data_IF_792742861249
#
_entry.id   IF_792742861249
#
_cell.length_a   1.000
_cell.length_b   1.000
_cell.length_c   1.000
_cell.angle_alpha   90.00
_cell.angle_beta   90.00
_cell.angle_gamma   90.00
#
_symmetry.space_group_name_H-M   'P 1'
#
loop_
_entity.id
_entity.type
_entity.pdbx_description
1 polymer ?
#
# COMPACT_ATOMS: atom_id res chain seq x y z
N UNK A 1 -47.82 -16.09 16.20
CA UNK A 1 -46.30 -16.44 16.54
C UNK A 1 -45.48 -17.59 16.78
N UNK A 2 -45.35 -18.11 15.50
CA UNK A 2 -44.08 -18.48 14.99
C UNK A 2 -42.99 -17.39 13.66
N UNK A 3 -44.06 -16.38 13.63
CA UNK A 3 -42.93 -15.99 12.31
C UNK A 3 -42.13 -15.34 12.74
N UNK A 4 -42.13 -14.53 13.63
CA UNK A 4 -41.18 -13.77 14.58
C UNK A 4 -39.66 -13.98 15.13
N UNK A 5 -40.27 -15.54 15.30
CA UNK A 5 -38.79 -15.89 15.82
C UNK A 5 -38.19 -16.40 14.55
N UNK A 6 -38.24 -16.38 13.75
CA UNK A 6 -37.16 -16.66 12.38
C UNK A 6 -37.02 -15.45 12.10
N UNK A 7 -37.04 -14.56 12.19
CA UNK A 7 -36.42 -13.01 11.94
C UNK A 7 -35.39 -12.89 12.98
N UNK A 8 -35.45 -13.01 14.28
CA UNK A 8 -34.53 -12.49 15.25
C UNK A 8 -33.21 -13.82 15.12
N UNK A 9 -33.36 -15.17 14.56
CA UNK A 9 -32.56 -15.84 14.43
C UNK A 9 -31.57 -15.97 12.94
N UNK A 10 -32.27 -15.32 11.79
CA UNK A 10 -31.77 -14.67 10.55
C UNK A 10 -30.76 -13.71 10.98
N UNK A 11 -31.32 -12.96 11.84
CA UNK A 11 -30.31 -11.22 11.76
C UNK A 11 -29.15 -11.53 12.90
N UNK A 12 -29.19 -12.52 13.63
CA UNK A 12 -28.02 -13.04 14.80
C UNK A 12 -27.33 -13.70 13.77
N UNK A 13 -27.52 -14.15 13.44
CA UNK A 13 -26.91 -15.68 12.44
C UNK A 13 -25.85 -14.56 11.69
N UNK A 14 -26.49 -13.61 10.36
CA UNK A 14 -25.89 -12.90 9.93
C UNK A 14 -24.87 -11.97 10.07
N UNK A 15 -25.28 -10.83 11.37
CA UNK A 15 -24.45 -10.66 12.52
C UNK A 15 -23.37 -11.25 13.24
N UNK A 16 -23.05 -12.24 13.17
CA UNK A 16 -22.40 -13.36 13.77
C UNK A 16 -21.92 -13.82 12.66
N UNK A 17 -21.90 -14.67 11.37
CA UNK A 17 -21.25 -14.29 10.34
C UNK A 17 -20.14 -13.31 9.52
N UNK A 18 -20.97 -12.06 9.64
CA UNK A 18 -20.23 -10.81 9.58
C UNK A 18 -18.75 -10.75 10.13
N UNK A 19 -19.15 -11.21 11.37
CA UNK A 19 -18.13 -10.58 12.75
C UNK A 19 -17.09 -11.85 12.53
N UNK A 20 -17.12 -13.29 12.29
CA UNK A 20 -16.18 -13.67 12.03
C UNK A 20 -15.41 -13.60 10.98
N UNK A 21 -16.05 -13.28 9.46
CA UNK A 21 -15.00 -12.61 8.37
C UNK A 21 -14.38 -11.95 8.80
N UNK A 22 -14.91 -10.50 9.59
CA UNK A 22 -13.87 -9.27 9.46
C UNK A 22 -12.87 -10.18 10.79
N UNK A 23 -13.08 -10.42 11.67
CA UNK A 23 -11.92 -10.81 12.66
C UNK A 23 -10.87 -12.20 11.55
N UNK A 24 -11.17 -13.02 10.78
CA UNK A 24 -10.98 -13.50 9.77
C UNK A 24 -9.97 -13.06 8.90
N UNK A 25 -10.26 -11.55 8.21
CA UNK A 25 -9.66 -10.89 7.19
C UNK A 25 -8.53 -9.85 8.20
N UNK A 26 -8.67 -9.39 9.86
CA UNK A 26 -8.09 -8.80 10.28
C UNK A 26 -6.64 -9.57 10.60
N UNK A 27 -6.35 -10.87 10.59
CA UNK A 27 -5.52 -11.52 11.10
C UNK A 27 -4.66 -12.05 9.57
N UNK A 28 -5.06 -11.76 8.18
CA UNK A 28 -4.40 -11.89 7.02
C UNK A 28 -3.74 -10.73 6.62
N UNK A 29 -3.33 -10.87 5.60
CA UNK A 29 -2.26 -9.79 5.16
C UNK A 29 -2.67 -9.35 3.26
N UNK A 30 -4.25 -9.12 3.16
CA UNK A 30 -4.71 -8.98 1.83
C UNK A 30 -4.60 -8.06 0.87
N UNK A 31 -3.68 -6.99 1.25
CA UNK A 31 -3.36 -5.71 0.25
C UNK A 31 -2.06 -5.39 0.79
N UNK A 32 -1.75 -4.17 0.45
CA UNK A 32 -0.80 -3.15 0.66
C UNK A 32 -1.19 -2.87 2.08
N UNK A 33 0.47 -3.47 2.80
CA UNK A 33 0.50 -3.28 4.10
C UNK A 33 -0.52 -3.87 5.15
N UNK A 34 -1.31 -5.00 4.64
CA UNK A 34 -2.34 -5.64 5.57
C UNK A 34 -3.61 -5.42 5.62
N UNK A 35 -3.99 -5.79 6.70
CA UNK A 35 -5.94 -5.36 7.01
C UNK A 35 -6.19 -3.93 7.01
N UNK A 36 -6.89 -3.22 6.01
CA UNK A 36 -6.85 -2.07 6.00
C UNK A 36 -5.56 -0.74 5.59
N UNK A 37 -4.37 -1.49 5.42
CA UNK A 37 -3.36 -0.65 5.09
C UNK A 37 -2.86 -0.51 6.19
N UNK A 38 -2.73 -0.79 7.40
CA UNK A 38 -2.53 -0.48 8.70
C UNK A 38 -1.24 -0.70 9.11
N UNK A 39 -0.05 -1.80 8.17
CA UNK A 39 0.86 -1.93 8.72
C UNK A 39 1.61 -2.61 10.06
N UNK A 40 -0.03 -3.08 10.35
CA UNK A 40 0.32 -4.19 11.98
C UNK A 40 -0.49 -5.59 12.00
N UNK A 41 0.59 -6.07 12.86
CA UNK A 41 -0.18 -7.46 13.05
C UNK A 41 0.63 -7.41 14.11
N UNK A 42 0.00 -7.90 15.68
CA UNK A 42 0.54 -8.58 17.01
C UNK A 42 0.02 -9.82 17.23
N UNK A 43 0.89 -9.93 17.77
CA UNK A 43 0.39 -12.00 17.86
C UNK A 43 1.56 -12.24 17.31
N UNK A 44 2.52 -11.98 16.59
CA UNK A 44 3.35 -12.78 15.25
C UNK A 44 4.83 -13.32 15.98
N UNK A 45 4.85 -13.20 16.94
CA UNK A 45 5.74 -14.00 17.74
C UNK A 45 7.45 -13.63 16.71
N UNK A 46 7.76 -12.66 16.40
CA UNK A 46 8.78 -12.19 14.90
C UNK A 46 9.94 -12.46 15.73
N UNK A 47 11.37 -12.60 15.26
CA UNK A 47 12.44 -12.67 15.17
C UNK A 47 12.91 -11.40 16.05
N UNK A 48 14.19 -11.47 16.64
CA UNK A 48 14.88 -10.02 16.76
C UNK A 48 15.76 -9.61 15.66
N UNK A 49 16.27 -11.11 14.99
CA UNK A 49 17.30 -10.96 14.13
C UNK A 49 17.46 -12.14 13.34
N UNK A 50 17.77 -12.18 11.62
CA UNK A 50 17.98 -12.98 11.15
C UNK A 50 19.25 -12.70 10.41
N UNK A 51 19.50 -13.95 9.51
CA UNK A 51 20.32 -13.51 8.60
C UNK A 51 20.54 -14.21 7.06
N UNK A 52 20.22 -14.10 5.80
CA UNK A 52 20.12 -14.37 5.02
C UNK A 52 20.72 -14.88 4.11
N UNK A 53 22.32 -15.13 4.85
CA UNK A 53 23.29 -15.44 4.10
C UNK A 53 23.44 -17.19 4.69
N UNK A 54 23.66 -17.02 6.45
CA UNK A 54 23.61 -18.37 7.17
C UNK A 54 22.49 -19.06 6.81
N UNK A 55 21.53 -18.20 6.77
CA UNK A 55 20.02 -19.19 6.95
C UNK A 55 19.42 -19.34 8.63
N UNK A 56 20.01 -18.23 9.41
CA UNK A 56 19.87 -18.17 10.53
C UNK A 56 18.37 -17.43 10.75
N UNK A 57 17.47 -18.13 11.51
CA UNK A 57 15.73 -17.66 11.23
C UNK A 57 14.96 -17.10 9.91
N UNK A 58 15.84 -18.02 8.67
CA UNK A 58 15.03 -18.04 7.17
C UNK A 58 14.48 -19.74 7.43
N UNK A 59 13.39 -19.50 6.84
CA UNK A 59 12.71 -20.61 6.78
C UNK A 59 12.73 -21.56 5.09
N UNK A 60 12.54 -20.50 4.51
CA UNK A 60 12.69 -20.66 3.06
C UNK A 60 12.92 -19.39 2.58
N UNK A 61 13.94 -19.31 1.31
CA UNK A 61 14.33 -17.97 -0.24
C UNK A 61 13.78 -19.40 -1.39
N UNK A 62 13.04 -18.16 -2.27
CA UNK A 62 12.69 -18.77 -3.56
C UNK A 62 12.82 -17.72 -4.48
N UNK A 63 13.46 -17.97 -5.55
CA UNK A 63 13.74 -16.78 -6.66
C UNK A 63 12.54 -16.61 -7.48
N UNK A 64 12.44 -15.10 -7.90
CA UNK A 64 11.53 -14.29 -8.53
C UNK A 64 11.81 -14.22 -9.55
N UNK A 65 10.60 -14.56 -11.02
CA UNK A 65 11.79 -13.91 -12.43
C UNK A 65 10.63 -12.39 -12.32
N UNK A 66 11.35 -11.59 -13.03
CA UNK A 66 11.19 -10.24 -13.47
C UNK A 66 11.10 -9.50 -12.39
N UNK A 67 11.04 -8.14 -13.03
CA UNK A 67 11.06 -7.09 -11.69
C UNK A 67 9.59 -6.46 -11.70
N UNK A 68 9.06 -6.09 -9.72
CA UNK A 68 8.43 -6.12 -9.44
C UNK A 68 8.51 -5.78 -8.03
N UNK A 69 7.88 -4.63 -7.51
CA UNK A 69 7.55 -3.88 -6.55
C UNK A 69 6.35 -3.86 -5.38
N UNK A 70 5.62 -4.90 -6.31
CA UNK A 70 4.49 -5.09 -5.23
C UNK A 70 4.93 -6.21 -4.31
N UNK A 71 4.11 -5.51 -3.10
CA UNK A 71 4.54 -6.11 -1.65
C UNK A 71 3.72 -7.41 -1.29
N UNK A 72 4.15 -8.70 -0.72
CA UNK A 72 3.82 -9.66 -0.67
C UNK A 72 2.69 -9.63 -0.18
N UNK A 73 1.21 -10.45 -0.37
CA UNK A 73 -0.10 -10.35 0.12
C UNK A 73 -0.33 -12.28 0.31
N UNK A 74 -1.47 -12.01 1.56
CA UNK A 74 -1.30 -13.36 2.33
C UNK A 74 -2.93 -13.85 2.33
N UNK A 75 -3.51 -14.80 2.32
CA UNK A 75 -4.64 -15.14 2.14
C UNK A 75 -4.70 -16.85 2.81
N UNK A 76 -4.89 -16.90 3.85
CA UNK A 76 -4.73 -18.80 4.44
C UNK A 76 -2.84 -19.68 3.91
N UNK A 77 -3.35 -20.25 3.48
CA UNK A 77 -1.79 -20.38 3.43
C UNK A 77 -1.06 -20.63 1.80
N UNK A 78 -1.86 -19.24 1.24
CA UNK A 78 -1.53 -18.57 -0.37
C UNK A 78 -0.43 -16.69 -0.08
N UNK A 79 0.40 -17.12 -0.54
CA UNK A 79 1.44 -16.07 -0.90
C UNK A 79 1.27 -15.58 -1.97
N UNK A 80 1.12 -13.95 -2.68
CA UNK A 80 0.87 -13.30 -4.15
C UNK A 80 2.00 -12.19 -4.50
N UNK A 81 2.20 -12.30 -5.45
CA UNK A 81 3.12 -11.19 -5.85
C UNK A 81 2.76 -11.16 -7.43
N UNK A 82 3.13 -9.80 -7.81
CA UNK A 82 3.76 -9.47 -9.43
C UNK A 82 4.69 -9.30 -9.69
N UNK A 83 5.02 -9.62 -11.00
CA UNK A 83 5.83 -9.15 -11.64
C UNK A 83 6.05 -8.79 -12.66
N UNK A 84 6.84 -8.01 -13.48
CA UNK A 84 6.98 -7.72 -15.06
C UNK A 84 8.14 -8.27 -15.53
N UNK A 85 7.98 -9.62 -16.32
CA UNK A 85 9.09 -10.08 -17.18
C UNK A 85 9.54 -9.95 -18.37
N UNK A 86 10.57 -9.37 -18.99
CA UNK A 86 11.19 -8.98 -20.04
C UNK A 86 11.51 -10.16 -20.62
N UNK A 87 11.54 -10.17 -22.46
CA UNK A 87 12.10 -11.09 -23.23
C UNK A 87 13.55 -10.67 -22.73
N UNK A 88 14.11 -9.54 -22.66
CA UNK A 88 15.07 -9.22 -23.46
C UNK A 88 16.32 -8.19 -22.12
N UNK A 89 15.72 -8.07 -21.46
CA UNK A 89 15.56 -6.61 -20.40
C UNK A 89 16.75 -7.57 -18.97
N UNK A 90 18.00 -6.76 -18.45
CA UNK A 90 18.27 -7.63 -17.58
C UNK A 90 18.32 -5.98 -17.12
N UNK A 91 18.06 -5.33 -16.76
CA UNK A 91 18.36 -4.23 -16.02
C UNK A 91 17.18 -4.12 -15.14
N UNK A 92 18.37 -4.18 -14.00
CA UNK A 92 17.56 -3.88 -12.43
C UNK A 92 16.98 -2.75 -12.04
N UNK A 93 16.42 -2.64 -10.82
CA UNK A 93 16.70 -1.30 -10.01
C UNK A 93 17.98 0.07 -9.63
N UNK A 94 17.57 1.17 -10.20
CA UNK A 94 18.38 1.98 -9.71
C UNK A 94 18.13 3.06 -8.74
N UNK A 95 18.64 2.34 -7.02
CA UNK A 95 18.45 2.87 -5.96
C UNK A 95 18.71 4.14 -5.44
N UNK A 96 18.17 5.28 -4.80
CA UNK A 96 19.23 6.42 -4.33
C UNK A 96 18.84 7.71 -4.90
N UNK A 97 17.55 7.52 -6.76
CA UNK A 97 17.42 8.61 -7.42
C UNK A 97 16.30 9.21 -6.77
N UNK A 98 16.31 10.66 -6.96
CA UNK A 98 15.05 11.33 -6.66
C UNK A 98 15.19 12.76 -7.42
N UNK A 99 13.86 13.19 -7.72
CA UNK A 99 14.12 14.28 -8.84
C UNK A 99 13.54 13.87 -10.22
N UNK A 100 13.74 14.44 -11.53
CA UNK A 100 13.36 14.72 -12.76
C UNK A 100 14.33 13.72 -13.48
N UNK A 101 14.04 11.87 -12.95
CA UNK A 101 15.08 11.39 -14.00
C UNK A 101 14.62 10.77 -15.27
N UNK A 102 14.94 10.68 -16.28
CA UNK A 102 14.65 10.27 -17.75
C UNK A 102 14.24 8.97 -17.08
N UNK A 103 12.93 8.28 -17.55
CA UNK A 103 12.18 7.51 -17.66
C UNK A 103 12.96 5.96 -18.62
N UNK A 104 13.23 4.95 -18.08
CA UNK A 104 13.81 4.11 -18.77
C UNK A 104 13.41 3.64 -19.97
N UNK A 105 13.83 3.53 -21.25
CA UNK A 105 13.56 3.57 -22.24
C UNK A 105 13.76 2.12 -22.98
N UNK A 106 12.53 0.78 -22.76
CA UNK A 106 12.39 0.10 -22.88
C UNK A 106 11.34 -0.75 -23.79
N UNK A 107 11.78 -0.79 -24.99
CA UNK A 107 11.05 -1.44 -25.77
C UNK A 107 10.62 -2.72 -25.86
N UNK A 108 11.27 -3.85 -25.06
CA UNK A 108 11.04 -5.19 -24.86
C UNK A 108 9.94 -5.64 -25.20
N UNK A 109 8.93 -6.79 -25.39
CA UNK A 109 7.77 -7.80 -24.92
C UNK A 109 7.86 -7.68 -23.36
N UNK A 110 7.31 -7.79 -23.10
CA UNK A 110 7.16 -8.15 -21.31
C UNK A 110 6.07 -9.21 -21.25
N UNK A 111 5.89 -10.18 -20.37
CA UNK A 111 4.57 -10.18 -19.57
C UNK A 111 4.26 -10.21 -18.46
N UNK A 112 2.82 -9.87 -17.98
CA UNK A 112 3.02 -9.10 -16.44
C UNK A 112 2.10 -10.52 -15.77
N UNK A 113 2.61 -11.21 -14.76
CA UNK A 113 2.63 -12.15 -14.02
C UNK A 113 1.67 -12.20 -12.85
N UNK A 114 1.02 -12.64 -12.62
CA UNK A 114 0.57 -13.22 -10.96
C UNK A 114 0.93 -14.39 -10.60
N UNK A 115 1.58 -14.37 -9.28
CA UNK A 115 2.41 -15.77 -8.78
C UNK A 115 1.94 -15.61 -7.65
N UNK A 116 1.44 -17.43 -7.57
CA UNK A 116 1.12 -17.59 -6.07
C UNK A 116 1.80 -18.78 -5.64
N UNK A 117 2.24 -18.82 -4.11
CA UNK A 117 3.38 -19.75 -3.57
C UNK A 117 2.46 -20.04 -2.46
N UNK A 118 3.10 -21.45 -1.68
CA UNK A 118 2.48 -21.85 -0.93
C UNK A 118 3.39 -21.19 -0.11
N UNK A 119 2.80 -20.47 1.43
CA UNK A 119 3.65 -19.47 2.22
C UNK A 119 4.71 -20.16 3.36
N UNK A 120 4.00 -21.20 3.44
CA UNK A 120 5.20 -22.03 4.13
C UNK A 120 6.14 -23.02 3.94
N UNK A 121 6.19 -23.26 2.50
CA UNK A 121 7.63 -23.71 1.88
C UNK A 121 7.91 -22.76 0.64
N UNK A 122 7.53 -21.82 0.11
CA UNK A 122 7.71 -21.04 -0.65
C UNK A 122 7.42 -21.97 -2.05
N UNK A 123 7.00 -22.97 -2.41
CA UNK A 123 6.95 -23.83 -3.66
C UNK A 123 5.63 -22.80 -4.15
N UNK A 124 6.26 -22.30 -5.65
CA UNK A 124 5.07 -22.46 -6.27
C UNK A 124 4.13 -22.98 -6.40
N UNK A 125 2.52 -22.22 -6.25
CA UNK A 125 1.38 -23.16 -6.72
C UNK A 125 0.97 -22.85 -7.92
N UNK A 126 0.60 -21.77 -8.34
CA UNK A 126 0.35 -21.43 -9.82
C UNK A 126 1.68 -20.35 -10.34
N UNK A 127 1.13 -19.63 -11.70
CA UNK A 127 1.72 -18.60 -11.85
C UNK A 127 0.76 -18.58 -12.99
N UNK A 128 0.36 -17.18 -13.57
CA UNK A 128 -0.65 -16.93 -14.59
C UNK A 128 0.08 -15.57 -15.76
N UNK A 129 -0.17 -15.64 -16.84
CA UNK A 129 0.25 -14.58 -17.64
C UNK A 129 -1.13 -13.60 -17.96
N UNK A 130 -1.46 -12.30 -17.13
CA UNK A 130 -2.08 -11.39 -17.18
C UNK A 130 -2.47 -10.39 -18.65
N UNK A 131 -1.20 -10.36 -18.95
CA UNK A 131 -0.74 -9.67 -20.59
C UNK A 131 0.58 -9.74 -20.75
N UNK A 132 0.54 -9.87 -22.60
CA UNK A 132 2.31 -10.14 -23.09
C UNK A 132 2.07 -8.89 -23.95
N UNK A 133 3.08 -7.84 -23.79
CA UNK A 133 2.65 -6.61 -25.13
C UNK A 133 4.11 -5.83 -24.92
N UNK A 134 4.66 -5.18 -25.29
CA UNK A 134 5.51 -3.62 -25.18
C UNK A 134 4.87 -2.68 -23.89
N UNK A 135 5.24 -2.40 -23.03
CA UNK A 135 4.66 -1.43 -22.16
C UNK A 135 3.88 0.05 -22.83
N UNK A 136 2.88 0.17 -22.49
CA UNK A 136 2.19 1.33 -23.69
C UNK A 136 2.74 2.51 -22.02
N UNK A 137 3.10 2.77 -21.18
CA UNK A 137 3.85 3.52 -20.06
C UNK A 137 5.34 3.34 -20.03
N UNK A 138 5.90 4.22 -19.93
CA UNK A 138 8.07 4.02 -19.73
C UNK A 138 7.72 4.15 -18.27
N UNK A 139 8.70 3.81 -17.18
CA UNK A 139 8.85 3.55 -15.88
C UNK A 139 10.18 4.10 -15.45
N UNK A 140 10.20 4.57 -14.15
CA UNK A 140 11.39 5.28 -13.43
C UNK A 140 11.95 4.28 -13.28
N UNK A 141 13.29 4.83 -13.35
CA UNK A 141 14.43 4.05 -12.93
C UNK A 141 14.22 2.80 -11.29
N UNK A 142 13.61 3.64 -10.58
CA UNK A 142 13.17 3.01 -9.45
C UNK A 142 12.11 2.20 -9.26
N UNK A 143 10.90 2.45 -10.35
CA UNK A 143 9.99 1.51 -10.56
C UNK A 143 10.02 0.83 -11.51
N UNK A 144 8.82 -0.39 -11.72
CA UNK A 144 8.75 -1.53 -12.96
C UNK A 144 7.34 -1.13 -13.44
N UNK A 145 7.03 -2.43 -14.42
CA UNK A 145 5.80 -2.54 -14.50
C UNK A 145 4.87 -3.16 -13.95
N UNK A 146 5.75 -3.21 -12.57
CA UNK A 146 4.25 -4.21 -11.66
C UNK A 146 4.17 -3.66 -10.42
N UNK A 147 4.27 -2.61 -10.41
CA UNK A 147 4.22 -1.59 -8.90
C UNK A 147 3.35 -1.94 -8.13
N UNK A 148 1.88 -2.19 -8.48
CA UNK A 148 0.98 -2.26 -7.89
C UNK A 148 0.79 -3.70 -7.14
N UNK A 149 0.28 -3.61 -6.06
CA UNK A 149 0.28 -4.72 -5.02
C UNK A 149 -1.35 -5.67 -4.77
N UNK A 150 -1.57 -6.38 -5.23
CA UNK A 150 -2.39 -7.05 -5.20
C UNK A 150 -3.21 -6.88 -4.58
N UNK A 151 -4.73 -6.80 -4.19
CA UNK A 151 -5.68 -7.39 -3.04
C UNK A 151 -6.32 -8.62 -3.64
N UNK A 152 -6.61 -9.64 -2.05
CA UNK A 152 -6.71 -10.72 -1.60
C UNK A 152 -8.25 -10.71 -0.66
N UNK A 153 -8.95 -12.02 -1.27
CA UNK A 153 -9.79 -12.36 -0.09
C UNK A 153 -10.05 -13.92 -0.66
N UNK A 154 -11.08 -14.44 0.14
CA UNK A 154 -10.84 -15.77 0.68
C UNK A 154 -11.47 -16.51 -0.76
N UNK A 155 -11.99 -15.50 -2.10
CA UNK A 155 -12.20 -15.88 -3.01
C UNK A 155 -11.33 -15.92 -4.56
N UNK A 156 -11.04 -14.59 -4.11
CA UNK A 156 -10.63 -14.23 -5.53
C UNK A 156 -9.00 -12.85 -5.06
N UNK A 157 -8.74 -12.93 -6.10
CA UNK A 157 -7.20 -12.38 -6.36
C UNK A 157 -7.29 -11.30 -7.42
N UNK A 158 -7.18 -10.09 -7.22
CA UNK A 158 -7.43 -8.76 -7.53
C UNK A 158 -5.72 -8.09 -8.27
N UNK A 159 -5.67 -8.08 -9.42
CA UNK A 159 -4.02 -7.83 -9.85
C UNK A 159 -4.50 -6.67 -10.85
N UNK A 160 -3.83 -4.90 -10.81
CA UNK A 160 -3.74 -4.07 -11.63
C UNK A 160 -2.71 -3.56 -12.00
N UNK A 161 -2.56 -4.01 -13.08
CA UNK A 161 -0.95 -3.43 -13.95
C UNK A 161 -1.06 -2.03 -14.61
N UNK A 162 -1.98 -0.88 -14.20
CA UNK A 162 -2.34 0.52 -14.96
C UNK A 162 -3.07 0.34 -16.29
N UNK A 163 -1.95 0.99 -17.55
CA UNK A 163 -2.83 0.88 -18.16
C UNK A 163 -2.74 -0.87 -18.95
N UNK A 164 -2.14 -1.73 -18.79
CA UNK A 164 -2.15 -3.09 -19.14
C UNK A 164 -3.26 -3.85 -18.39
N UNK A 165 -4.05 -3.04 -17.50
CA UNK A 165 -5.25 -3.54 -17.07
C UNK A 165 -5.97 -3.80 -15.65
N UNK A 166 -6.70 -4.48 -15.66
CA UNK A 166 -7.02 -4.90 -13.95
C UNK A 166 -7.84 -6.13 -14.14
N UNK A 167 -7.56 -7.11 -13.35
CA UNK A 167 -7.78 -8.72 -13.67
C UNK A 167 -7.91 -9.46 -12.09
N UNK A 168 -8.95 -10.03 -12.28
CA UNK A 168 -9.47 -11.07 -11.12
C UNK A 168 -9.72 -12.09 -11.30
N UNK A 169 -8.78 -13.12 -10.52
CA UNK A 169 -8.93 -14.31 -10.89
C UNK A 169 -9.28 -15.08 -9.43
N UNK A 170 -9.68 -16.32 -9.43
CA UNK A 170 -10.20 -17.01 -8.38
C UNK A 170 -8.90 -17.26 -7.03
N UNK A 171 -9.08 -18.17 -6.30
CA UNK A 171 -8.08 -18.31 -5.67
C UNK A 171 -6.79 -19.68 -6.05
N UNK A 172 -7.08 -20.55 -7.02
CA UNK A 172 -6.89 -21.38 -8.01
C UNK A 172 -5.82 -20.66 -9.32
N UNK A 173 -6.10 -19.59 -9.62
CA UNK A 173 -5.56 -18.44 -10.74
C UNK A 173 -6.54 -18.99 -12.50
N UNK A 174 -7.70 -19.19 -11.81
CA UNK A 174 -8.32 -19.12 -13.18
C UNK A 174 -8.96 -17.60 -13.36
N UNK A 175 -9.06 -16.98 -14.65
CA UNK A 175 -9.55 -15.40 -14.72
C UNK A 175 -10.81 -15.44 -14.53
N UNK A 176 -11.38 -14.78 -13.86
CA UNK A 176 -12.83 -14.47 -13.98
C UNK A 176 -13.49 -13.27 -14.89
N UNK A 177 -12.64 -12.54 -14.67
CA UNK A 177 -12.67 -11.25 -15.19
C UNK A 177 -11.75 -9.89 -15.85
N UNK A 178 -11.55 -9.70 -16.29
CA UNK A 178 -10.60 -8.49 -16.63
C UNK A 178 -11.18 -7.08 -17.34
N UNK A 179 -10.25 -5.93 -16.99
CA UNK A 179 -10.79 -4.56 -17.44
C UNK A 179 -9.74 -3.78 -18.30
N UNK A 180 -10.05 -3.17 -19.14
CA UNK A 180 -9.17 -2.34 -19.61
C UNK A 180 -9.48 -0.89 -20.05
N UNK A 181 -8.67 -0.08 -19.26
CA UNK A 181 -8.63 1.23 -18.92
C UNK A 181 -8.34 2.56 -19.97
N UNK A 182 -7.70 1.82 -21.41
CA UNK A 182 -6.73 2.33 -22.26
C UNK A 182 -5.66 3.00 -21.32
N UNK A 183 -4.91 3.86 -21.95
CA UNK A 183 -3.97 5.01 -21.43
C UNK A 183 -3.94 5.08 -19.96
N UNK A 184 -3.20 5.28 -19.27
CA UNK A 184 -3.42 5.83 -17.80
C UNK A 184 -2.02 6.62 -17.61
N UNK A 185 -1.94 7.60 -18.50
CA UNK A 185 -0.55 8.50 -17.97
C UNK A 185 -0.26 8.95 -16.94
N UNK A 186 0.53 7.83 -16.10
CA UNK A 186 1.14 8.15 -15.14
C UNK A 186 2.22 9.41 -14.66
N UNK A 187 2.62 10.15 -15.19
CA UNK A 187 3.75 10.92 -15.49
C UNK A 187 3.77 12.36 -14.36
N UNK A 188 5.25 12.98 -14.46
CA UNK A 188 5.24 14.27 -13.55
C UNK A 188 4.60 15.32 -14.18
N UNK A 189 3.35 15.82 -13.59
CA UNK A 189 2.21 16.85 -14.40
C UNK A 189 2.97 17.90 -15.14
N UNK A 190 4.18 18.50 -14.30
CA UNK A 190 5.09 19.74 -14.72
C UNK A 190 5.85 18.61 -15.95
N UNK A 191 5.78 17.67 -15.64
CA UNK A 191 7.06 17.51 -16.96
C UNK A 191 6.46 16.28 -17.48
N UNK A 192 5.33 16.10 -18.84
CA UNK A 192 5.23 14.96 -19.69
C UNK A 192 5.89 13.96 -19.67
N UNK A 193 7.18 14.29 -20.32
CA UNK A 193 7.89 13.14 -20.93
C UNK A 193 9.08 12.21 -19.59
N UNK A 194 8.21 12.77 -17.89
CA UNK A 194 8.88 12.25 -17.21
C UNK A 194 7.61 11.38 -16.87
N UNK A 195 7.91 9.85 -17.70
CA UNK A 195 7.09 8.69 -17.20
C UNK A 195 7.20 7.51 -16.26
N UNK A 196 6.36 7.63 -15.21
CA UNK A 196 6.84 6.74 -14.11
C UNK A 196 6.13 5.15 -13.55
N UNK A 197 5.29 4.81 -14.88
CA UNK A 197 4.45 4.14 -14.58
C UNK A 197 3.28 3.88 -13.22
N UNK A 198 2.43 3.52 -13.37
CA UNK A 198 1.09 3.28 -12.70
C UNK A 198 1.62 2.54 -11.00
N UNK A 199 1.08 2.89 -10.01
CA UNK A 199 1.50 2.25 -8.60
C UNK A 199 0.11 2.53 -8.07
N UNK A 200 -1.07 3.15 -7.94
CA UNK A 200 -2.36 2.77 -6.98
C UNK A 200 -2.57 1.36 -6.99
N UNK A 201 -2.95 0.92 -6.04
CA UNK A 201 -2.89 -0.23 -5.76
C UNK A 201 -4.71 -0.36 -5.56
N UNK A 202 -5.25 -1.80 -6.05
CA UNK A 202 -6.74 -2.04 -6.12
C UNK A 202 -6.72 -2.53 -4.33
N UNK A 203 -8.17 -1.99 -3.54
CA UNK A 203 -8.42 -2.47 -2.61
C UNK A 203 -9.81 -3.29 -2.87
N UNK A 204 -10.07 -4.10 -2.08
CA UNK A 204 -10.89 -4.99 -2.09
C UNK A 204 -11.63 -4.71 -0.34
N UNK A 205 -13.44 -4.77 -0.51
CA UNK A 205 -13.81 -4.68 0.61
C UNK A 205 -15.25 -4.92 0.28
N UNK A 206 -15.68 -5.41 1.34
CA UNK A 206 -16.84 -6.32 1.20
C UNK A 206 -16.69 -7.06 -0.60
N UNK A 207 -18.33 -7.00 -1.08
CA UNK A 207 -18.23 -6.95 -2.43
C UNK A 207 -17.30 -6.67 -4.07
N UNK A 208 -16.91 -5.46 -3.56
CA UNK A 208 -16.28 -4.08 -4.40
C UNK A 208 -14.67 -4.33 -4.59
N UNK A 209 -14.37 -3.89 -5.96
CA UNK A 209 -12.92 -3.80 -6.04
C UNK A 209 -12.89 -1.95 -6.00
N UNK A 210 -12.25 -1.35 -5.31
CA UNK A 210 -11.78 0.04 -5.54
C UNK A 210 -10.29 0.06 -6.28
N UNK A 211 -10.45 1.20 -7.22
CA UNK A 211 -9.44 1.67 -7.94
C UNK A 211 -9.47 3.53 -7.85
N UNK A 212 -8.69 3.38 -7.53
CA UNK A 212 -7.79 5.18 -7.42
C UNK A 212 -7.32 5.30 -8.26
N UNK A 213 -7.88 6.34 -9.82
CA UNK A 213 -6.69 6.65 -10.96
C UNK A 213 -6.08 8.43 -11.39
N UNK A 214 -5.44 8.57 -10.39
CA UNK A 214 -5.21 10.08 -10.19
C UNK A 214 -4.58 10.10 -11.36
N UNK A 215 -4.64 10.24 -12.60
CA UNK A 215 -3.72 10.27 -14.25
C UNK A 215 -3.33 11.92 -14.77
N UNK A 216 -2.88 11.94 -15.28
CA UNK A 216 -2.97 13.55 -16.41
C UNK A 216 -4.03 14.16 -16.80
N UNK A 217 -4.96 12.97 -17.40
CA UNK A 217 -6.02 13.06 -17.95
C UNK A 217 -7.20 12.41 -17.76
N UNK A 218 -8.30 12.48 -17.13
CA UNK A 218 -9.53 12.01 -16.52
C UNK A 218 -9.28 10.93 -15.46
N UNK A 219 -8.86 12.14 -14.23
CA UNK A 219 -8.66 10.92 -13.15
C UNK A 219 -10.18 10.89 -12.47
N UNK A 220 -10.00 9.70 -11.72
CA UNK A 220 -10.92 9.18 -10.92
C UNK A 220 -10.79 7.83 -10.56
N UNK A 221 -11.98 8.04 -8.79
CA UNK A 221 -12.02 6.53 -8.60
C UNK A 221 -13.61 6.06 -8.60
N UNK A 222 -13.01 4.69 -8.46
CA UNK A 222 -14.15 3.74 -9.06
C UNK A 222 -14.48 2.28 -8.46
N UNK A 223 -15.55 2.20 -8.25
CA UNK A 223 -15.49 0.55 -7.54
C UNK A 223 -16.46 -0.65 -8.53
N UNK A 224 -16.00 -1.47 -8.70
CA UNK A 224 -16.68 -2.79 -9.34
C UNK A 224 -17.12 -3.91 -8.78
N UNK A 225 -17.94 -4.44 -9.16
CA UNK A 225 -18.39 -5.72 -8.24
C UNK A 225 -17.21 -7.02 -8.38
N UNK A 226 -17.21 -6.99 -7.35
CA UNK A 226 -15.72 -7.87 -7.48
C UNK A 226 -15.84 -9.44 -7.78
N UNK A 227 -17.27 -9.63 -7.98
CA UNK A 227 -17.25 -11.18 -8.54
C UNK A 227 -17.55 -10.70 -10.25
N UNK A 228 -18.18 -9.87 -10.71
CA UNK A 228 -18.62 -9.71 -12.05
C UNK A 228 -17.35 -8.72 -12.63
N UNK A 229 -17.02 -7.42 -12.23
CA UNK A 229 -16.09 -6.45 -12.81
C UNK A 229 -17.42 -5.69 -13.57
N UNK A 230 -18.22 -5.59 -13.02
CA UNK A 230 -19.73 -4.34 -13.74
C UNK A 230 -18.84 -3.50 -12.53
N UNK A 231 -19.30 -2.38 -13.48
CA UNK A 231 -19.30 -0.79 -13.01
C UNK A 231 -19.95 -1.14 -11.68
N UNK A 232 -19.65 -0.28 -10.82
CA UNK A 232 -21.05 0.02 -9.16
C UNK A 232 -20.85 1.59 -9.61
N UNK A 233 -20.28 1.84 -9.16
CA UNK A 233 -19.37 3.74 -9.83
C UNK A 233 -18.39 4.55 -10.16
N UNK A 234 -18.24 5.45 -10.76
CA UNK A 234 -17.12 5.85 -11.00
C UNK A 234 -17.07 7.44 -10.67
N UNK A 235 -16.59 8.36 -9.99
CA UNK A 235 -16.48 9.15 -9.86
C UNK A 235 -14.88 10.46 -10.37
N UNK A 236 -15.60 11.03 -10.95
CA UNK A 236 -14.49 12.34 -11.63
C UNK A 236 -13.86 12.32 -10.34
N UNK A 237 -12.36 13.06 -10.48
CA UNK A 237 -11.83 13.44 -10.19
C UNK A 237 -10.83 14.84 -10.60
N UNK A 238 -10.44 16.24 -10.32
CA UNK A 238 -9.53 16.99 -10.91
C UNK A 238 -8.58 16.87 -9.82
N UNK A 239 -7.77 15.75 -10.33
CA UNK A 239 -6.22 15.58 -9.59
C UNK A 239 -5.55 15.65 -10.56
N UNK A 240 -4.21 15.66 -10.32
CA UNK A 240 -3.08 15.52 -11.09
C UNK A 240 -2.47 14.16 -10.93
N UNK A 241 -1.50 13.36 -11.82
CA UNK A 241 -0.78 12.10 -11.44
C UNK A 241 -0.71 12.37 -10.08
N UNK A 242 -0.90 10.92 -9.66
CA UNK A 242 -0.46 10.67 -8.11
C UNK A 242 -0.41 8.72 -7.98
N UNK A 243 0.19 8.45 -6.91
CA UNK A 243 0.40 7.09 -6.83
C UNK A 243 -0.16 6.29 -5.24
N UNK A 244 -1.28 7.19 -5.26
CA UNK A 244 -1.26 6.80 -3.43
C UNK A 244 -2.75 5.85 -4.17
N UNK A 245 -2.37 4.24 -3.14
CA UNK A 245 -3.47 3.43 -2.81
C UNK A 245 -4.81 4.31 -2.06
N UNK A 246 -6.14 3.72 -2.23
CA UNK A 246 -6.52 4.39 -1.30
C UNK A 246 -7.07 3.62 -0.05
N UNK A 247 -7.50 3.89 0.86
CA UNK A 247 -8.12 3.18 2.29
C UNK A 247 -9.62 3.25 2.80
N UNK A 248 -9.86 2.06 3.35
CA UNK A 248 -11.50 2.39 3.61
C UNK A 248 -11.12 2.93 5.46
N UNK A 249 -12.12 3.58 5.36
CA UNK A 249 -12.44 4.17 7.19
C UNK A 249 -14.02 3.82 7.19
N UNK A 250 -14.41 4.14 8.49
CA UNK A 250 -15.54 4.49 9.14
C UNK A 250 -16.15 5.84 9.97
N UNK A 251 -17.23 5.94 9.49
CA UNK A 251 -17.56 7.38 10.06
C UNK A 251 -18.96 7.00 10.57
N UNK A 252 -19.59 6.60 11.88
CA UNK A 252 -20.88 6.64 12.70
C UNK A 252 -21.43 5.38 12.23
N UNK A 253 -20.83 4.26 11.28
CA UNK A 253 -20.80 2.86 10.72
C UNK A 253 -21.47 2.88 9.56
N UNK A 254 -21.30 3.98 8.93
CA UNK A 254 -20.82 4.30 7.01
C UNK A 254 -19.42 3.80 6.86
N UNK A 255 -19.27 2.74 6.25
CA UNK A 255 -18.46 3.07 4.91
C UNK A 255 -18.08 3.92 4.09
N UNK A 256 -16.86 4.58 3.95
CA UNK A 256 -16.39 5.55 3.22
C UNK A 256 -14.77 5.35 2.52
N UNK A 257 -14.07 5.69 2.05
CA UNK A 257 -13.01 5.77 1.35
C UNK A 257 -12.04 7.19 1.36
N UNK A 258 -10.95 7.09 1.96
CA UNK A 258 -9.63 7.89 1.82
C UNK A 258 -8.83 8.00 0.98
N UNK A 259 -8.61 9.07 0.20
CA UNK A 259 -8.08 9.45 -1.14
C UNK A 259 -6.30 10.37 -0.39
N UNK A 260 -5.35 10.04 -0.96
CA UNK A 260 -4.47 11.73 -0.91
C UNK A 260 -4.81 11.95 -2.06
N UNK A 261 -4.17 13.05 -2.71
CA UNK A 261 -4.12 13.75 -3.85
C UNK A 261 -3.29 15.21 -3.61
N UNK A 262 -3.32 15.91 -4.48
CA UNK A 262 -2.50 17.40 -4.33
C UNK A 262 -3.36 18.62 -4.28
N UNK A 263 -4.18 18.27 -5.66
CA UNK A 263 -5.24 19.16 -6.00
C UNK A 263 -6.47 19.03 -4.84
N UNK A 264 -6.88 17.71 -4.68
CA UNK A 264 -8.06 17.24 -4.07
C UNK A 264 -7.94 15.88 -3.87
N UNK A 265 -7.25 16.05 -1.87
CA UNK A 265 -7.36 14.66 -0.78
C UNK A 265 -8.65 15.03 -0.61
N UNK A 266 -9.28 13.71 0.09
CA UNK A 266 -10.93 13.42 0.48
C UNK A 266 -11.45 12.40 0.74
N UNK A 267 -12.73 12.29 0.84
CA UNK A 267 -13.34 11.22 1.44
C UNK A 267 -14.71 10.97 0.33
N UNK A 268 -14.73 9.78 0.47
CA UNK A 268 -16.25 9.67 -0.51
C UNK A 268 -16.94 7.85 0.00
N UNK A 269 -17.77 8.44 -0.33
CA UNK A 269 -18.86 7.36 0.67
C UNK A 269 -18.67 5.78 -0.46
N UNK A 270 -18.62 4.85 0.17
CA UNK A 270 -18.37 3.42 -0.32
C UNK A 270 -18.86 3.04 -0.99
N UNK A 271 -20.67 2.99 -0.78
CA UNK A 271 -21.59 2.41 -1.46
C UNK A 271 -21.89 3.22 -3.06
N UNK A 272 -21.68 4.66 -3.08
CA UNK A 272 -22.13 5.56 -4.23
C UNK A 272 -21.07 6.14 -4.78
N UNK A 273 -20.24 6.12 -4.48
CA UNK A 273 -18.69 7.07 -5.06
C UNK A 273 -19.07 8.95 -4.18
N UNK A 274 -19.69 9.11 -3.76
CA UNK A 274 -20.46 10.49 -3.79
C UNK A 274 -19.34 11.49 -2.74
N UNK A 275 -18.83 11.92 -3.02
CA UNK A 275 -17.75 13.22 -2.06
C UNK A 275 -18.58 13.39 -1.21
N UNK A 276 -17.54 13.30 0.30
CA UNK A 276 -18.30 13.58 1.57
C UNK A 276 -17.59 14.56 1.58
N UNK A 277 -16.06 15.03 1.40
CA UNK A 277 -15.11 16.19 1.99
C UNK A 277 -14.28 16.18 1.16
N UNK A 278 -13.20 17.29 0.67
CA UNK A 278 -12.29 17.21 0.00
C UNK A 278 -11.46 18.34 0.92
N UNK A 279 -9.90 18.27 0.32
CA UNK A 279 -9.35 19.40 0.98
C UNK A 279 -7.93 19.89 0.40
N UNK A 280 -7.56 20.99 -0.62
CA UNK A 280 -6.63 21.23 -1.05
C UNK A 280 -5.07 21.03 -0.51
N UNK A 281 -4.26 21.23 -1.42
CA UNK A 281 -2.90 21.19 -0.82
C UNK A 281 -2.34 20.32 -0.45
N UNK A 282 -0.73 20.02 -0.70
CA UNK A 282 0.28 19.31 -0.16
C UNK A 282 1.48 19.22 -0.94
N UNK A 283 2.00 18.20 -0.87
CA UNK A 283 3.33 18.09 -1.85
C UNK A 283 2.72 17.44 -3.27
N UNK A 284 3.71 17.39 -4.65
CA UNK A 284 2.99 17.43 -5.54
C UNK A 284 3.19 15.99 -6.34
N UNK A 285 3.42 14.93 -5.26
CA UNK A 285 3.96 13.69 -5.67
C UNK A 285 2.85 13.21 -4.09
N UNK A 286 1.96 12.75 -4.60
CA UNK A 286 1.34 11.53 -3.82
C UNK A 286 1.28 9.99 -3.51
N UNK A 287 2.27 9.78 -2.98
CA UNK A 287 2.72 8.27 -2.80
C UNK A 287 1.69 8.07 -1.54
N UNK A 288 1.95 8.65 -0.61
CA UNK A 288 1.44 7.75 0.86
C UNK A 288 0.03 7.61 1.05
N UNK A 289 -0.33 6.14 1.39
CA UNK A 289 -1.86 5.76 1.57
C UNK A 289 -2.24 6.50 2.59
N UNK A 290 -3.37 6.93 2.60
CA UNK A 290 -4.48 7.62 4.10
C UNK A 290 -3.76 6.50 5.29
N UNK A 291 -3.62 7.13 6.64
CA UNK A 291 -3.46 5.89 7.87
C UNK A 291 -4.88 5.76 8.41
N UNK A 292 -5.44 5.08 9.00
CA UNK A 292 -6.86 5.19 9.69
C UNK A 292 -6.35 5.13 11.30
N UNK A 293 -6.79 5.55 12.04
CA UNK A 293 -6.55 5.51 13.23
C UNK A 293 -8.69 5.34 13.43
N UNK A 294 -8.76 5.78 15.16
CA UNK A 294 -10.31 5.24 15.47
C UNK A 294 -11.22 6.60 14.76
N UNK A 295 -10.75 7.77 15.00
CA UNK A 295 -11.53 8.78 14.82
C UNK A 295 -10.70 9.74 13.78
N UNK A 296 -9.47 9.79 13.77
CA UNK A 296 -8.67 10.00 12.56
C UNK A 296 -8.52 9.49 11.54
N UNK A 297 -7.81 10.50 10.30
CA UNK A 297 -7.47 9.73 9.25
C UNK A 297 -6.05 11.19 9.27
N UNK A 298 -5.05 10.47 8.99
CA UNK A 298 -3.68 11.06 8.62
C UNK A 298 -3.02 10.89 7.41
N UNK A 299 -2.52 12.12 6.73
CA UNK A 299 -2.30 12.22 5.43
C UNK A 299 -0.98 12.82 5.53
N UNK A 300 0.13 12.15 5.01
CA UNK A 300 1.66 12.94 4.28
C UNK A 300 1.42 12.90 3.03
N UNK A 301 2.56 13.70 2.32
CA UNK A 301 2.93 13.99 1.05
C UNK A 301 4.09 15.08 1.47
N UNK A 302 5.08 15.22 0.55
CA UNK A 302 6.26 15.91 -0.08
C UNK A 302 6.44 16.22 -1.19
N UNK A 303 7.21 16.84 -1.61
CA UNK A 303 7.95 17.20 -3.24
C UNK A 303 7.48 18.64 -2.89
N UNK A 304 8.05 19.39 -4.31
CA UNK A 304 7.71 20.65 -4.05
C UNK A 304 7.91 21.87 -2.99
N UNK A 305 6.77 23.00 -2.63
CA UNK A 305 6.65 23.48 -1.85
C UNK A 305 6.21 23.55 -0.75
N UNK A 306 5.89 22.34 -0.21
CA UNK A 306 5.15 21.68 0.61
C UNK A 306 5.10 19.89 0.77
N UNK A 307 5.26 19.72 2.37
CA UNK A 307 5.59 18.66 2.63
C UNK A 307 4.88 18.25 4.17
N UNK A 308 3.52 18.24 4.22
CA UNK A 308 2.45 18.46 5.05
C UNK A 308 2.41 16.74 5.81
N UNK A 309 2.16 16.86 7.16
CA UNK A 309 1.77 16.03 8.23
C UNK A 309 0.54 16.36 8.53
N UNK A 310 -0.92 15.92 8.52
CA UNK A 310 -2.18 16.15 9.18
C UNK A 310 -2.89 15.08 9.86
N UNK A 311 -3.45 15.42 10.37
CA UNK A 311 -4.70 14.46 11.04
C UNK A 311 -6.37 15.47 10.55
N UNK A 312 -7.29 14.61 10.03
CA UNK A 312 -8.06 14.71 9.84
C UNK A 312 -9.32 13.91 10.20
N UNK A 313 -10.79 14.38 11.16
CA UNK A 313 -11.50 13.86 11.69
C UNK A 313 -12.31 12.75 10.62
N UNK A 314 -12.47 11.87 10.99
CA UNK A 314 -13.03 10.55 10.05
C UNK A 314 -14.77 11.14 9.71
N UNK A 315 -15.53 12.28 10.77
CA UNK A 315 -16.38 13.11 10.10
C UNK A 315 -16.64 14.31 9.56
N UNK A 316 -15.11 14.59 8.52
CA UNK A 316 -14.63 15.66 8.05
C UNK A 316 -16.31 15.80 7.00
N UNK A 317 -16.31 16.79 6.48
CA UNK A 317 -17.99 17.31 5.20
C UNK A 317 -17.63 18.86 4.85
N UNK A 318 -17.59 18.55 3.37
CA UNK A 318 -17.13 19.91 2.29
C UNK A 318 -15.78 19.90 2.04
N UNK A 319 -15.58 21.24 1.85
CA UNK A 319 -14.17 21.80 1.89
C UNK A 319 -13.76 22.11 2.89
N UNK A 320 -13.06 21.33 3.27
CA UNK A 320 -12.34 21.71 5.14
C UNK A 320 -10.45 22.37 4.59
N UNK A 321 -10.54 22.87 3.79
CA UNK A 321 -8.98 23.59 3.07
C UNK A 321 -9.03 24.14 4.12
N UNK A 322 -7.43 23.96 4.72
CA UNK A 322 -6.86 25.17 5.77
C UNK A 322 -6.47 26.62 4.67
N UNK A 323 -6.81 27.56 5.42
CA UNK A 323 -6.47 29.17 5.22
C UNK A 323 -5.01 29.35 5.00
N UNK A 324 -4.56 29.85 4.35
CA UNK A 324 -3.28 30.53 4.62
C UNK A 324 -2.99 30.74 6.23
N UNK A 325 -1.71 30.08 7.10
CA UNK A 325 -1.39 30.30 8.14
C UNK A 325 -2.17 29.48 9.55
N UNK A 326 -3.45 28.87 8.71
CA UNK A 326 -4.03 27.84 9.95
C UNK A 326 -3.50 26.57 9.40
N UNK A 327 -3.25 25.88 10.78
CA UNK A 327 -2.88 24.73 11.04
C UNK A 327 -4.06 24.02 11.64
N UNK A 328 -5.35 24.24 11.73
CA UNK A 328 -6.32 23.52 12.38
C UNK A 328 -8.00 24.39 11.81
N UNK A 329 -8.65 23.58 11.85
CA UNK A 329 -10.39 23.95 11.71
C UNK A 329 -10.82 22.82 12.05
N UNK A 330 -12.16 23.09 12.33
CA UNK A 330 -13.56 22.36 12.98
C UNK A 330 -13.08 20.79 11.97
N UNK A 331 -12.24 20.21 11.21
CA UNK A 331 -12.15 18.84 11.21
C UNK A 331 -11.42 18.58 10.72
N UNK A 332 -9.86 19.69 10.75
CA UNK A 332 -8.60 19.53 10.67
C UNK A 332 -7.88 19.28 12.15
N UNK A 333 -7.63 18.60 12.73
CA UNK A 333 -7.19 18.09 14.19
C UNK A 333 -6.22 18.94 14.56
N UNK A 334 -4.93 18.60 13.87
CA UNK A 334 -3.72 19.42 13.54
C UNK A 334 -3.25 19.39 12.42
N UNK A 335 -2.44 20.32 11.72
CA UNK A 335 -1.76 19.58 10.74
C UNK A 335 0.10 20.45 10.66
N UNK A 336 0.82 19.72 10.60
CA UNK A 336 2.26 20.30 10.15
C UNK A 336 2.40 21.03 8.66
N UNK A 337 3.43 21.71 8.42
CA UNK A 337 3.13 22.39 6.88
C UNK A 337 4.39 21.85 6.18
N UNK A 338 5.38 21.07 7.45
CA UNK A 338 6.81 20.02 6.49
C UNK A 338 6.89 19.24 7.52
N UNK A 339 7.74 18.00 6.94
CA UNK A 339 8.16 17.01 7.99
C UNK A 339 7.20 15.63 7.08
N UNK A 340 6.24 15.58 6.25
CA UNK A 340 5.66 14.80 5.52
C UNK A 340 6.79 14.25 4.50
N UNK A 341 6.57 12.81 4.71
CA UNK A 341 7.45 12.05 3.94
C UNK A 341 7.25 11.47 2.31
N UNK A 342 8.13 11.74 1.47
CA UNK A 342 7.95 11.40 -0.18
C UNK A 342 7.15 10.18 -0.65
N UNK A 343 7.77 8.88 -0.27
CA UNK A 343 7.42 8.05 -0.74
C UNK A 343 6.37 7.08 0.14
N UNK A 344 7.13 7.12 2.11
CA UNK A 344 6.68 6.06 2.64
C UNK A 344 5.14 6.44 3.59
N UNK A 345 3.96 5.55 3.37
CA UNK A 345 3.18 5.71 4.20
C UNK A 345 3.36 5.44 5.58
N UNK A 346 2.60 6.38 6.24
CA UNK A 346 3.25 6.59 7.83
C UNK A 346 2.61 5.07 8.77
N UNK A 347 3.31 5.06 10.00
CA UNK A 347 2.51 3.74 10.64
C UNK A 347 2.08 4.22 12.38
N UNK A 348 0.75 3.69 12.39
CA UNK A 348 0.07 4.08 13.97
C UNK A 348 0.53 3.00 14.52
N UNK A 349 0.89 2.72 15.20
CA UNK A 349 1.28 1.78 16.20
C UNK A 349 0.87 2.43 17.80
N UNK A 350 0.83 1.58 18.54
CA UNK A 350 0.56 1.88 20.11
C UNK A 350 0.78 2.89 20.37
N UNK A 351 -0.28 4.35 19.92
CA UNK A 351 -0.76 5.40 20.04
C UNK A 351 0.61 6.33 19.39
N UNK A 352 1.37 5.66 18.82
CA UNK A 352 2.48 6.93 18.10
C UNK A 352 2.16 7.06 16.97
N UNK A 353 2.46 7.63 16.00
CA UNK A 353 2.83 8.10 14.57
C UNK A 353 4.20 8.19 14.50
N UNK A 354 4.37 6.89 13.31
CA UNK A 354 5.90 6.72 12.92
C UNK A 354 5.96 7.31 11.45
N UNK A 355 6.71 8.75 11.07
CA UNK A 355 7.06 8.77 9.65
C UNK A 355 8.37 8.89 9.55
N UNK A 356 8.95 7.60 8.28
CA UNK A 356 10.26 7.87 7.68
C UNK A 356 10.33 9.14 6.55
N UNK A 357 11.27 9.37 6.49
CA UNK A 357 11.58 9.94 5.93
C UNK A 357 12.77 9.55 4.77
N UNK A 358 12.77 9.64 3.60
CA UNK A 358 13.53 9.31 2.28
C UNK A 358 15.36 9.07 2.90
N UNK A 359 15.19 9.89 3.67
CA UNK A 359 16.70 9.99 3.91
C UNK A 359 17.28 9.27 5.61
N UNK A 360 16.31 8.31 6.00
CA UNK A 360 16.42 7.66 7.35
C UNK A 360 16.16 8.52 8.49
N UNK A 361 15.56 9.86 8.64
CA UNK A 361 14.97 10.49 9.01
C UNK A 361 13.54 10.13 10.12
N UNK A 362 13.68 9.45 10.97
CA UNK A 362 12.36 9.09 11.68
C UNK A 362 12.04 10.02 12.68
N UNK A 363 10.68 10.72 12.48
CA UNK A 363 9.56 11.17 13.56
C UNK A 363 8.67 11.08 13.84
N UNK A 364 8.37 10.48 15.26
CA UNK A 364 7.83 9.65 16.18
C UNK A 364 6.36 10.78 16.69
N UNK A 365 5.80 10.92 16.24
CA UNK A 365 4.41 11.75 16.89
C UNK A 365 3.88 11.37 17.36
N UNK A 366 2.98 12.24 18.50
CA UNK A 366 2.00 11.86 19.19
C UNK A 366 0.35 11.95 17.94
N UNK A 367 -0.16 11.24 17.99
CA UNK A 367 -1.23 11.16 16.49
C UNK A 367 -2.49 12.15 17.14
N UNK A 368 -2.64 12.59 18.16
CA UNK A 368 -3.51 13.26 18.39
C UNK A 368 -3.24 14.76 17.97
N UNK A 369 -1.72 15.39 18.60
CA UNK A 369 -1.53 16.73 18.75
C UNK A 369 -0.81 16.70 17.58
N UNK A 370 0.12 15.77 16.91
CA UNK A 370 0.36 16.21 15.86
C UNK A 370 2.44 16.43 16.84
N UNK A 371 2.26 16.47 18.22
CA UNK A 371 3.61 17.01 18.50
C UNK A 371 4.71 16.07 18.59
N UNK A 372 5.67 16.36 18.45
CA UNK A 372 6.58 15.72 18.61
C UNK A 372 7.34 14.62 19.39
N UNK A 373 7.09 13.43 19.97
CA UNK A 373 8.19 12.56 20.75
C UNK A 373 9.49 12.62 20.66
N UNK A 374 9.92 12.29 19.76
CA UNK A 374 11.14 12.23 19.38
C UNK A 374 11.33 12.54 17.62
N UNK A 375 13.16 12.41 17.23
CA UNK A 375 13.34 13.11 15.87
C UNK A 375 14.56 12.03 15.64
N UNK A 376 14.93 11.10 15.01
CA UNK A 376 16.00 10.65 15.07
C UNK A 376 16.26 9.84 13.55
N UNK A 377 17.89 9.49 13.56
CA UNK A 377 18.08 9.06 12.44
C UNK A 377 18.49 7.47 12.08
N UNK A 378 17.86 6.94 11.08
CA UNK A 378 18.61 5.42 10.76
C UNK A 378 19.52 5.08 9.87
N UNK A 379 20.69 4.96 11.16
CA UNK A 379 22.30 4.69 10.16
C UNK A 379 22.90 5.48 9.66
N UNK A 380 23.24 5.22 8.57
CA UNK A 380 23.99 5.98 7.06
C UNK A 380 23.34 5.81 6.05
N UNK A 381 22.67 4.91 5.94
CA UNK A 381 21.62 4.82 4.48
C UNK A 381 21.09 5.54 3.55
N UNK A 382 21.14 6.01 2.33
CA UNK A 382 21.43 7.23 1.77
C UNK A 382 19.76 7.01 1.16
N UNK A 383 18.97 6.10 1.48
CA UNK A 383 17.51 6.02 0.58
C UNK A 383 16.24 4.98 1.12
N UNK A 384 15.23 5.44 1.27
CA UNK A 384 14.52 4.31 1.72
C UNK A 384 13.24 4.46 1.39
N UNK A 385 12.28 4.16 0.72
CA UNK A 385 11.07 3.88 -0.06
C UNK A 385 9.76 3.05 0.46
N UNK A 386 10.24 1.82 1.19
CA UNK A 386 9.84 0.84 1.51
C UNK A 386 8.72 1.17 2.86
N UNK A 387 7.54 1.31 3.29
CA UNK A 387 6.55 1.87 4.35
C UNK A 387 7.26 1.10 5.42
N UNK A 388 7.18 1.45 6.41
CA UNK A 388 7.18 0.51 8.05
C UNK A 388 5.98 -0.17 7.94
N UNK A 389 6.60 -1.48 8.88
CA UNK A 389 5.55 -2.12 9.31
C UNK A 389 5.64 -2.91 10.65
N UNK A 390 4.80 -3.26 11.74
CA UNK A 390 4.84 -3.67 13.41
C UNK A 390 4.37 -4.68 13.72
N UNK A 391 4.78 -5.62 14.53
CA UNK A 391 4.20 -6.60 15.23
C UNK A 391 5.25 -6.49 16.63
N UNK A 392 4.71 -7.29 18.30
CA UNK A 392 4.79 -7.28 19.36
C UNK A 392 6.15 -6.03 19.79
N UNK A 393 5.81 -4.81 19.59
CA UNK A 393 6.64 -3.61 20.05
C UNK A 393 8.13 -3.75 18.94
N UNK A 394 8.24 -4.42 17.93
CA UNK A 394 9.04 -4.27 17.20
C UNK A 394 8.61 -3.56 15.81
N UNK A 395 9.35 -2.38 15.38
CA UNK A 395 8.69 -2.11 13.75
C UNK A 395 9.87 -2.66 12.65
N UNK A 396 9.71 -3.35 11.47
CA UNK A 396 10.55 -3.32 10.62
C UNK A 396 10.46 -2.65 9.61
N UNK A 397 11.84 -1.84 8.60
CA UNK A 397 12.04 -0.46 8.06
C UNK A 397 13.06 -1.12 7.18
N UNK A 398 12.54 -1.40 5.85
CA UNK A 398 13.82 -1.68 4.90
C UNK A 398 13.98 -1.00 4.79
N UNK A 399 15.79 -0.54 3.84
CA UNK A 399 16.19 0.45 3.05
C UNK A 399 15.85 0.02 1.54
N UNK A 400 16.49 1.03 0.87
CA UNK A 400 16.58 0.73 -1.12
C UNK A 400 17.62 -0.49 -0.92
N UNK A 401 18.88 0.19 -0.34
CA UNK A 401 20.05 -1.02 -0.77
C UNK A 401 19.52 -2.21 -0.19
N UNK A 402 18.60 -2.92 0.81
CA UNK A 402 18.37 -4.22 1.04
C UNK A 402 18.88 -4.35 2.72
N UNK A 403 18.89 -2.90 3.29
CA UNK A 403 18.99 -3.16 5.08
C UNK A 403 17.90 -3.17 5.68
N UNK A 404 17.55 -4.10 5.97
CA UNK A 404 16.28 -3.83 7.17
C UNK A 404 16.78 -3.76 8.96
N UNK A 405 16.29 -2.30 9.29
CA UNK A 405 16.03 -2.00 10.79
C UNK A 405 15.43 -2.42 11.15
N UNK A 406 15.05 -3.06 12.17
CA UNK A 406 14.47 -3.36 13.36
C UNK A 406 14.61 -2.83 14.80
N UNK A 407 13.62 -1.68 15.07
CA UNK A 407 13.33 -1.04 16.10
C UNK A 407 12.46 -1.17 17.02
N UNK A 408 13.12 -1.02 18.24
CA UNK A 408 11.61 -1.34 19.36
C UNK A 408 10.81 0.17 19.42
N UNK A 409 9.26 -0.30 19.80
CA UNK A 409 8.32 0.96 19.99
C UNK A 409 8.63 1.55 21.31
N UNK A 410 9.58 2.32 21.47
CA UNK A 410 10.20 3.00 22.65
C UNK A 410 9.78 4.31 22.78
N UNK A 411 10.01 5.13 24.03
CA UNK A 411 9.42 6.90 23.68
C UNK A 411 11.15 7.29 23.00
N UNK A 412 12.28 6.54 22.42
CA UNK A 412 13.08 7.43 21.64
C UNK A 412 13.88 5.89 20.63
N UNK A 413 14.75 6.17 19.66
CA UNK A 413 15.05 5.15 18.90
C UNK A 413 15.51 4.20 19.42
N UNK A 414 15.09 3.20 19.27
CA UNK A 414 16.12 1.61 20.17
C UNK A 414 16.30 0.86 18.96
N UNK A 415 17.46 0.80 18.42
CA UNK A 415 18.05 -0.36 16.97
C UNK A 415 17.93 -1.82 17.79
N UNK A 416 17.56 -2.49 17.79
CA UNK A 416 17.51 -3.84 17.98
C UNK A 416 18.39 -4.58 16.98
N UNK A 417 18.11 -4.44 15.69
CA UNK A 417 19.11 -4.92 14.52
C UNK A 417 19.36 -4.24 13.58
N UNK A 418 20.17 -4.31 12.79
CA UNK A 418 20.29 -4.17 11.44
C UNK A 418 20.92 -4.79 10.57
N UNK A 419 20.21 -5.28 8.98
CA UNK A 419 20.20 -6.81 8.96
C UNK A 419 20.33 -6.48 7.40
N UNK A 420 21.74 -6.94 6.47
CA UNK A 420 21.91 -6.79 5.45
C UNK A 420 20.96 -8.13 4.45
N UNK A 421 19.88 -7.58 3.68
CA UNK A 421 19.65 -8.36 2.72
C UNK A 421 20.22 -9.03 1.33
N UNK A 422 21.08 -7.95 0.85
CA UNK A 422 22.30 -8.63 0.16
C UNK A 422 21.52 -8.03 -1.39
N UNK A 423 20.72 -7.67 -1.48
CA UNK A 423 20.42 -7.37 -2.46
C UNK A 423 18.71 -6.22 -2.39
N UNK A 424 18.60 -5.27 -3.22
CA UNK A 424 17.48 -4.76 -3.30
C UNK A 424 16.24 -4.57 -2.64
N UNK A 425 15.86 -3.90 -2.16
CA UNK A 425 14.59 -4.23 -1.04
C UNK A 425 13.56 -2.93 -1.02
N UNK A 426 12.72 -2.74 -1.75
CA UNK A 426 12.01 -1.61 -2.04
C UNK A 426 10.32 -1.55 -1.81
N UNK A 427 10.56 -2.68 -0.63
CA UNK A 427 8.89 -3.87 -0.66
C UNK A 427 8.52 -3.59 0.56
N UNK A 428 7.12 -2.73 1.34
CA UNK A 428 6.77 -3.18 2.44
C UNK A 428 6.55 -4.65 2.73
N UNK A 429 6.94 -5.39 3.99
CA UNK A 429 7.08 -6.44 4.11
C UNK A 429 5.19 -7.00 4.84
N UNK A 430 5.21 -8.30 4.35
CA UNK A 430 4.22 -8.70 5.20
C UNK A 430 4.52 -9.70 6.10
N UNK A 431 3.06 -9.50 7.03
CA UNK A 431 3.29 -10.26 8.26
C UNK A 431 2.21 -11.24 7.99
N UNK A 432 2.03 -12.77 9.27
CA UNK A 432 1.42 -13.60 9.33
C UNK A 432 1.90 -13.94 10.55
N UNK A 433 1.05 -14.82 11.40
CA UNK A 433 1.20 -15.49 12.45
C UNK A 433 2.52 -16.28 12.65
N UNK A 434 3.65 -15.82 13.23
CA UNK A 434 4.94 -16.46 13.35
C UNK A 434 5.80 -15.73 11.88
N UNK A 435 5.77 -15.64 11.12
CA UNK A 435 6.62 -15.19 9.72
C UNK A 435 6.30 -13.30 9.44
N UNK A 436 7.44 -13.17 8.76
CA UNK A 436 6.99 -12.15 8.07
C UNK A 436 8.24 -12.82 6.83
N UNK A 437 7.72 -11.90 5.72
CA UNK A 437 8.03 -11.90 4.43
C UNK A 437 8.47 -10.85 3.77
N UNK A 438 9.65 -11.52 3.20
CA UNK A 438 10.35 -9.82 2.36
C UNK A 438 10.57 -10.34 0.98
N UNK A 439 10.12 -9.38 0.23
CA UNK A 439 10.32 -9.35 -1.20
C UNK A 439 11.79 -8.49 -1.89
N UNK A 440 12.76 -9.11 -2.18
CA UNK A 440 14.15 -8.21 -2.80
C UNK A 440 13.65 -8.12 -4.32
N UNK A 441 14.50 -7.32 -5.18
CA UNK A 441 14.72 -7.56 -6.17
C UNK A 441 14.49 -8.79 -6.79
N UNK A 442 14.95 -10.13 -6.56
CA UNK A 442 15.36 -11.50 -7.06
C UNK A 442 14.61 -12.63 -6.31
N UNK A 443 14.68 -12.10 -5.06
CA UNK A 443 14.06 -13.38 -4.35
C UNK A 443 12.69 -12.89 -3.33
N UNK A 444 12.06 -13.62 -2.88
CA UNK A 444 11.40 -13.77 -1.87
C UNK A 444 11.59 -14.91 -0.41
N UNK A 445 11.55 -13.84 0.69
CA UNK A 445 11.93 -15.15 2.04
C UNK A 445 11.01 -14.87 2.75
N UNK A 446 10.95 -15.85 3.55
CA UNK A 446 10.12 -16.15 4.57
C UNK A 446 10.79 -16.17 6.24
N UNK A 447 11.15 -15.66 7.19
CA UNK A 447 11.79 -14.94 8.24
C UNK A 447 10.99 -15.77 9.60
N UNK A 448 11.30 -16.37 9.76
CA UNK A 448 10.81 -16.94 11.91
C UNK A 448 12.06 -16.86 12.36
N UNK A 449 11.19 -17.36 14.10
CA UNK A 449 11.94 -18.05 15.30
C UNK A 449 12.09 -19.13 14.34
N UNK A 450 13.62 -19.71 14.69
CA UNK A 450 13.58 -21.67 14.46
C UNK A 450 14.15 -22.53 16.11
#
# INVERSE_FOLDING_TARGET
>A
MRLRLIFVIGIIAFCQYNSSAQLKSERQWPTYRGFRSCGVLDNANLPDSFNVVTGYNVLWKTTIPGLGIASPVIWDDRLYITSAVSESDKAGFKPGLYGDVRPVNDSSVHEWKVFCYDKNTGRKIWEQTSCRGIPKIKRHPKSTHANTTLAVNDKYVVAFFGSEGLYCYDNDGKLQWKKDFGLLKSVFFTMESAEWEFASSPVIFDNAVIIQCDILDNSFLAAYDLKTGKELWKTKRDEYPGWCTPNIYEDNGKVCIAVNGFKQRGGYDFVTGKELWTMSGGGDIQIPTPVIGKNLIYFNSAHGKSSPIMAISTGARGDITLREGETTNSYVRWSQPRGGSYMHTMLLYHNKLYNVNWNGTINCLDPDSGKEIYTAKLGNSKSFIASPVASDGKIFIPDEEGTVYIISDAPKLEIISVIPMNSICMTAPAITDGRIYFRTQDNLYAIAKK
#
